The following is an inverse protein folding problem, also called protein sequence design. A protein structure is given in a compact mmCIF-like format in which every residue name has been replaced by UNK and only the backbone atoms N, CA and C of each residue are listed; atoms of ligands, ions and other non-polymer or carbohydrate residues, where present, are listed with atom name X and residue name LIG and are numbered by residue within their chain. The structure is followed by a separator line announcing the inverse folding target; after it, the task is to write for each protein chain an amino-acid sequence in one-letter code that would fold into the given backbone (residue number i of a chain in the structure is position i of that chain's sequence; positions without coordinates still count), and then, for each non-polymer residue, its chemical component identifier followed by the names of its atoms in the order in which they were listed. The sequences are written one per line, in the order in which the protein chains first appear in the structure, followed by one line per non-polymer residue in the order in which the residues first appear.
data_IF_970537983414
#
_entry.id   IF_970537983414
#
_cell.length_a   1.000
_cell.length_b   1.000
_cell.length_c   1.000
_cell.angle_alpha   90.00
_cell.angle_beta   90.00
_cell.angle_gamma   90.00
#
_symmetry.space_group_name_H-M   'P 1'
#
loop_
_entity.id
_entity.type
_entity.pdbx_description
1 polymer ?
#
# COMPACT_ATOMS: atom_id res chain seq x y z
N UNK A 1 -24.45 42.31 16.84
CA UNK A 1 -24.86 41.10 15.82
C UNK A 1 -24.57 41.43 14.26
N UNK A 2 -24.81 42.32 13.32
CA UNK A 2 -23.89 42.27 12.19
C UNK A 2 -22.49 41.86 12.24
N UNK A 3 -22.08 43.36 12.94
CA UNK A 3 -20.26 43.22 12.80
C UNK A 3 -19.72 41.94 13.68
N UNK A 4 -20.38 41.19 14.60
CA UNK A 4 -19.83 39.60 14.64
C UNK A 4 -19.89 38.58 13.53
N UNK A 5 -20.48 38.88 13.06
CA UNK A 5 -21.17 37.76 11.82
C UNK A 5 -20.07 38.51 10.70
N UNK A 6 -20.12 39.38 10.54
CA UNK A 6 -19.23 39.61 9.18
C UNK A 6 -17.61 39.57 9.63
N UNK A 7 -17.11 39.62 10.94
CA UNK A 7 -15.94 39.49 11.43
C UNK A 7 -15.73 37.42 11.16
N UNK A 8 -16.87 36.46 11.74
CA UNK A 8 -16.58 35.37 11.83
C UNK A 8 -16.97 35.04 10.15
N UNK A 9 -17.78 35.37 9.27
CA UNK A 9 -17.50 35.33 8.01
C UNK A 9 -16.04 35.62 7.19
N UNK A 10 -15.53 36.41 7.43
CA UNK A 10 -14.32 37.16 7.21
C UNK A 10 -12.84 35.90 7.81
N UNK A 11 -12.92 35.50 9.25
CA UNK A 11 -12.40 34.62 9.58
C UNK A 11 -12.52 33.00 8.89
N UNK A 12 -13.81 32.73 8.50
CA UNK A 12 -13.96 31.67 8.03
C UNK A 12 -12.81 31.04 6.60
N UNK A 13 -13.52 32.75 5.96
CA UNK A 13 -12.97 33.48 4.40
C UNK A 13 -11.54 32.66 4.65
N UNK A 14 -10.73 33.58 5.45
CA UNK A 14 -9.39 33.44 5.57
C UNK A 14 -9.21 32.04 5.83
N UNK A 15 -9.76 30.99 6.85
CA UNK A 15 -9.25 30.00 6.85
C UNK A 15 -9.42 29.15 5.78
N UNK A 16 -10.48 29.52 5.21
CA UNK A 16 -10.78 28.48 3.65
C UNK A 16 -9.63 28.84 2.54
N UNK A 17 -9.10 30.37 2.24
CA UNK A 17 -7.79 30.60 1.56
C UNK A 17 -6.54 29.76 2.45
N UNK A 18 -6.57 29.91 3.71
CA UNK A 18 -5.26 29.30 3.74
C UNK A 18 -5.17 27.71 4.25
N UNK A 19 -6.66 27.06 3.97
CA UNK A 19 -6.54 25.63 3.83
C UNK A 19 -6.14 25.54 2.39
N UNK A 20 -6.58 26.50 1.16
CA UNK A 20 -6.58 26.03 0.01
C UNK A 20 -4.85 26.59 -1.04
N UNK A 21 -4.22 27.07 -0.01
CA UNK A 21 -2.95 27.78 -0.46
C UNK A 21 -1.60 26.59 0.42
N UNK A 22 -1.63 26.44 1.52
CA UNK A 22 -0.91 25.61 2.00
C UNK A 22 -0.64 24.10 1.61
N UNK A 23 -1.75 23.74 0.65
CA UNK A 23 -1.00 22.30 -0.09
C UNK A 23 0.22 22.81 -1.21
N UNK A 24 -0.39 24.15 -2.12
CA UNK A 24 0.60 24.32 -3.13
C UNK A 24 1.95 24.40 -2.85
N UNK A 25 1.92 24.84 -1.44
CA UNK A 25 3.52 25.40 -1.14
C UNK A 25 4.22 24.11 -0.71
N UNK A 26 3.47 22.69 0.10
CA UNK A 26 4.01 21.67 0.72
C UNK A 26 4.74 20.44 -0.98
N UNK A 27 4.07 20.95 -2.31
CA UNK A 27 4.24 20.07 -2.84
C UNK A 27 5.53 19.26 -3.46
N UNK A 28 6.14 20.50 -3.62
CA UNK A 28 7.73 20.26 -3.73
C UNK A 28 8.58 19.40 -2.35
N UNK A 29 8.15 19.72 -1.08
CA UNK A 29 8.55 19.13 -0.57
C UNK A 29 8.90 17.73 0.02
N UNK A 30 7.07 16.95 -0.42
CA UNK A 30 7.03 15.77 -0.14
C UNK A 30 7.37 15.31 -1.66
N UNK A 31 7.44 15.87 -2.59
CA UNK A 31 8.04 14.78 -3.72
C UNK A 31 9.90 14.81 -3.26
N UNK A 32 10.03 15.64 -2.81
CA UNK A 32 11.72 15.76 -2.51
C UNK A 32 11.99 14.39 -1.21
N UNK A 33 10.81 14.50 -0.25
CA UNK A 33 11.17 13.70 0.61
C UNK A 33 10.61 12.17 0.08
N UNK A 34 9.71 11.61 -0.75
CA UNK A 34 9.50 10.87 -1.21
C UNK A 34 11.06 10.31 -2.44
N UNK A 35 11.69 10.88 -2.97
CA UNK A 35 12.78 10.55 -4.14
C UNK A 35 13.97 10.13 -2.98
N UNK A 36 14.11 11.26 -1.82
CA UNK A 36 15.33 11.11 -0.97
C UNK A 36 15.01 9.37 0.28
N UNK A 37 13.92 9.69 0.24
CA UNK A 37 13.67 8.52 0.93
C UNK A 37 13.71 6.66 0.19
N UNK A 38 12.90 7.23 -1.02
CA UNK A 38 13.08 6.03 -1.83
C UNK A 38 14.50 5.00 -2.37
N UNK A 39 15.08 6.03 -2.48
CA UNK A 39 16.63 5.81 -3.04
C UNK A 39 17.48 4.86 -1.78
N UNK A 40 16.68 5.24 -0.54
CA UNK A 40 17.79 4.84 0.72
C UNK A 40 17.28 3.15 0.61
N UNK A 41 15.82 2.97 0.38
CA UNK A 41 15.28 1.62 1.08
C UNK A 41 15.22 0.58 -0.82
N UNK A 42 14.80 1.10 -1.92
CA UNK A 42 14.68 0.51 -3.40
C UNK A 42 16.00 1.12 -4.30
N UNK A 43 16.74 -0.08 -5.04
CA UNK A 43 17.05 -0.51 -6.09
C UNK A 43 16.39 0.15 -7.46
N UNK A 44 15.55 1.10 -7.53
CA UNK A 44 14.68 1.26 -8.95
C UNK A 44 14.56 2.87 -8.74
N UNK A 45 14.35 3.07 -10.02
CA UNK A 45 13.58 3.91 -10.73
C UNK A 45 12.55 4.37 -9.95
N UNK A 46 12.03 4.78 -9.71
CA UNK A 46 10.98 5.94 -9.01
C UNK A 46 10.42 6.96 -9.60
N UNK A 47 8.99 6.93 -10.61
CA UNK A 47 8.59 7.95 -11.41
C UNK A 47 7.66 8.75 -10.81
N UNK A 48 7.52 9.56 -10.48
CA UNK A 48 5.99 10.42 -10.29
C UNK A 48 5.43 11.17 -10.50
N UNK A 49 4.58 11.45 -11.47
CA UNK A 49 4.16 12.56 -12.45
C UNK A 49 3.36 13.91 -11.46
N UNK A 50 2.35 13.49 -10.92
CA UNK A 50 2.04 14.55 -10.19
C UNK A 50 1.54 14.55 -8.61
N UNK A 51 1.84 15.32 -7.72
CA UNK A 51 1.25 15.25 -6.57
C UNK A 51 0.22 16.24 -6.12
N UNK A 52 -1.30 15.81 -5.65
CA UNK A 52 -2.19 17.00 -5.17
C UNK A 52 -2.40 16.48 -3.80
N UNK A 53 -2.26 17.63 -2.84
CA UNK A 53 -3.06 17.96 -1.85
C UNK A 53 -4.03 18.48 -1.22
N UNK A 54 -4.82 17.32 -0.69
CA UNK A 54 -6.69 18.28 -0.42
C UNK A 54 -7.11 18.27 0.42
N UNK A 55 -7.35 19.13 1.55
CA UNK A 55 -7.87 19.20 3.21
C UNK A 55 -9.46 19.23 2.76
N UNK A 56 -10.19 19.27 1.66
CA UNK A 56 -11.43 19.27 1.45
C UNK A 56 -12.29 18.12 1.01
N UNK A 57 -11.32 17.19 0.28
CA UNK A 57 -11.92 16.18 -0.54
C UNK A 57 -12.45 14.78 0.69
N UNK A 58 -11.72 15.03 2.08
CA UNK A 58 -11.76 13.50 3.08
C UNK A 58 -11.97 14.82 4.31
N UNK A 59 -12.26 15.57 3.94
CA UNK A 59 -12.54 16.50 5.57
C UNK A 59 -13.09 15.82 6.83
N UNK A 60 -12.28 15.92 7.74
CA UNK A 60 -11.07 16.74 8.36
C UNK A 60 -9.84 16.13 8.09
N UNK A 61 -9.32 14.93 7.24
CA UNK A 61 -8.15 14.19 7.41
C UNK A 61 -7.60 14.85 5.56
N UNK A 62 -6.34 14.91 5.62
CA UNK A 62 -5.56 15.56 4.91
C UNK A 62 -5.63 14.01 3.86
N UNK A 63 -5.70 14.55 2.26
CA UNK A 63 -6.09 13.51 1.30
C UNK A 63 -4.68 14.00 0.93
N UNK A 64 -3.39 13.43 0.46
CA UNK A 64 -2.57 13.43 -0.34
C UNK A 64 -2.81 12.44 -1.63
N UNK A 65 -2.89 12.79 -2.84
CA UNK A 65 -3.32 12.14 -4.24
C UNK A 65 -1.64 12.33 -5.08
N UNK A 66 -1.16 10.76 -5.37
CA UNK A 66 0.23 10.53 -6.36
C UNK A 66 -0.14 10.42 -7.60
N UNK A 67 -0.20 10.61 -9.35
CA UNK A 67 -0.63 10.40 -9.90
C UNK A 67 0.49 10.14 -10.90
N UNK A 68 0.30 8.85 -11.67
CA UNK A 68 1.32 8.31 -12.64
C UNK A 68 2.56 8.26 -11.76
N UNK A 69 2.88 6.84 -11.22
CA UNK A 69 3.77 6.94 -9.92
C UNK A 69 4.07 5.32 -10.97
N UNK A 70 5.27 5.50 -11.04
CA UNK A 70 6.24 4.21 -12.25
C UNK A 70 6.87 3.77 -11.24
N UNK A 71 6.93 2.32 -11.04
CA UNK A 71 8.55 2.01 -10.33
C UNK A 71 8.99 1.47 -12.10
N UNK A 72 10.38 0.94 -12.14
CA UNK A 72 10.55 0.38 -12.91
C UNK A 72 12.23 0.00 -12.21
N UNK A 73 12.71 -1.12 -13.07
CA UNK A 73 14.27 -1.40 -12.85
C UNK A 73 14.97 -1.27 -14.39
N UNK A 74 16.44 -0.76 -13.78
CA UNK A 74 17.10 -0.55 -15.38
C UNK A 74 17.79 -2.08 -15.70
N UNK A 75 17.27 -2.55 -16.84
CA UNK A 75 18.26 -3.63 -17.19
C UNK A 75 18.70 -3.62 -18.38
N UNK A 76 20.18 -3.43 -18.59
CA UNK A 76 20.66 -3.55 -19.99
C UNK A 76 20.54 -2.74 -20.82
N UNK A 77 19.86 -1.28 -21.10
CA UNK A 77 19.35 -0.39 -22.24
C UNK A 77 17.72 -0.65 -21.80
N UNK A 78 17.33 -1.68 -21.06
CA UNK A 78 15.54 -1.63 -21.71
C UNK A 78 15.36 -1.38 -19.90
N UNK A 79 14.36 -0.27 -20.15
CA UNK A 79 13.01 -0.24 -18.50
C UNK A 79 12.46 -1.08 -18.84
N UNK A 80 12.59 -2.02 -17.58
CA UNK A 80 11.37 -3.11 -17.33
C UNK A 80 10.64 -2.49 -16.34
N UNK A 81 9.39 -2.52 -16.48
CA UNK A 81 8.28 -1.62 -15.66
C UNK A 81 7.67 -2.93 -14.91
N UNK A 82 8.06 -2.82 -13.40
CA UNK A 82 7.32 -3.55 -12.50
C UNK A 82 5.98 -2.93 -12.12
N UNK A 83 5.54 -2.02 -12.04
CA UNK A 83 3.99 -1.17 -11.41
C UNK A 83 3.85 -0.26 -12.02
N UNK A 84 3.09 0.12 -12.35
CA UNK A 84 2.47 1.44 -12.77
C UNK A 84 1.10 1.81 -12.20
N UNK A 85 1.00 2.54 -11.85
CA UNK A 85 -0.18 3.23 -10.76
C UNK A 85 -0.42 4.40 -11.39
N UNK A 86 -1.67 4.51 -11.90
CA UNK A 86 -2.28 5.70 -12.26
C UNK A 86 -2.46 6.81 -11.14
N UNK A 87 -3.26 5.89 -10.27
CA UNK A 87 -3.78 6.99 -8.94
C UNK A 87 -3.24 6.14 -7.87
N UNK A 88 -2.57 6.99 -7.24
CA UNK A 88 -2.32 6.34 -5.88
C UNK A 88 -3.35 7.58 -4.76
N UNK A 89 -3.70 6.72 -3.83
CA UNK A 89 -4.11 8.34 -2.99
C UNK A 89 -4.43 7.73 -1.02
N UNK A 90 -3.66 8.94 -0.56
CA UNK A 90 -3.86 8.44 1.14
C UNK A 90 -4.49 9.42 2.26
N UNK A 91 -5.59 9.13 2.75
CA UNK A 91 -5.76 10.05 3.75
C UNK A 91 -5.66 9.80 4.76
N UNK A 92 -4.95 10.68 5.81
CA UNK A 92 -4.40 11.19 6.70
C UNK A 92 -4.96 12.39 7.83
N UNK A 93 -5.19 11.11 8.91
CA UNK A 93 -5.93 11.80 10.40
C UNK A 93 -5.19 13.91 10.27
N UNK A 94 -6.07 14.73 9.95
CA UNK A 94 -4.94 15.90 10.04
C UNK A 94 -5.08 16.19 11.97
N UNK A 95 -5.34 15.74 12.86
CA UNK A 95 -5.55 15.64 14.12
C UNK A 95 -4.40 14.97 14.64
N UNK A 96 -4.08 13.81 14.17
CA UNK A 96 -2.90 12.79 14.47
C UNK A 96 -1.79 13.36 13.95
N UNK A 97 -1.59 13.88 12.67
CA UNK A 97 -0.46 14.49 12.22
C UNK A 97 0.04 15.96 12.80
N UNK A 98 -0.80 16.47 13.44
CA UNK A 98 -0.66 17.77 13.89
C UNK A 98 -0.23 17.60 15.79
N UNK A 99 -0.68 16.30 15.86
CA UNK A 99 -0.08 16.15 17.52
C UNK A 99 1.49 15.25 17.45
N UNK A 100 1.77 14.91 16.43
CA UNK A 100 2.42 14.31 16.04
C UNK A 100 3.08 13.43 17.03
N UNK A 101 2.01 12.83 17.76
CA UNK A 101 2.37 10.99 18.21
C UNK A 101 2.27 9.97 17.18
N UNK A 102 1.14 10.08 16.71
CA UNK A 102 0.76 8.86 16.02
C UNK A 102 0.78 9.50 14.76
N UNK A 103 1.21 8.71 13.46
CA UNK A 103 0.19 8.92 12.45
C UNK A 103 -0.58 7.98 11.66
N UNK A 104 -2.01 8.58 11.74
CA UNK A 104 -3.11 7.73 11.46
C UNK A 104 -3.90 7.56 9.83
N UNK A 105 -3.31 6.87 9.26
CA UNK A 105 -3.79 6.81 7.71
C UNK A 105 -5.25 6.30 7.73
N UNK A 106 -6.18 6.51 7.49
CA UNK A 106 -7.59 6.59 7.27
C UNK A 106 -7.80 5.37 5.84
N UNK A 107 -6.81 6.14 5.18
CA UNK A 107 -7.32 5.27 3.74
C UNK A 107 -5.86 5.28 2.89
N UNK A 108 -5.78 4.06 2.15
CA UNK A 108 -4.73 4.10 0.97
C UNK A 108 -5.71 3.03 0.10
N UNK A 109 -5.79 3.84 -1.16
CA UNK A 109 -6.14 3.94 -2.57
C UNK A 109 -5.27 3.50 -3.59
N UNK A 110 -4.75 2.82 -4.15
CA UNK A 110 -4.29 2.14 -5.36
C UNK A 110 -5.27 2.06 -6.45
N UNK A 111 -5.36 2.73 -7.56
CA UNK A 111 -6.69 2.33 -8.77
C UNK A 111 -6.02 2.19 -9.98
N UNK A 112 -6.43 1.37 -10.86
CA UNK A 112 -6.35 1.36 -12.14
C UNK A 112 -5.11 1.09 -12.07
N UNK A 113 -4.17 0.37 -11.32
CA UNK A 113 -2.88 0.06 -11.51
C UNK A 113 -2.71 -1.37 -12.57
N UNK A 114 -1.24 -0.99 -12.93
CA UNK A 114 -0.84 -2.08 -14.21
C UNK A 114 0.66 -2.91 -13.39
N UNK A 115 0.66 -3.96 -12.68
CA UNK A 115 1.74 -4.82 -12.09
C UNK A 115 2.56 -6.20 -12.83
N UNK A 116 3.38 -5.94 -13.57
CA UNK A 116 4.01 -7.04 -14.42
C UNK A 116 5.07 -7.18 -13.55
N UNK A 117 5.05 -7.94 -12.55
CA UNK A 117 6.61 -8.71 -12.05
C UNK A 117 6.98 -9.78 -13.03
N UNK A 118 8.23 -9.81 -13.41
CA UNK A 118 8.86 -11.01 -14.09
C UNK A 118 10.17 -11.19 -13.58
N UNK A 119 10.30 -12.49 -13.96
CA UNK A 119 11.46 -13.29 -13.95
C UNK A 119 12.41 -13.50 -15.64
N UNK A 120 13.55 -13.21 -15.81
CA UNK A 120 14.20 -13.25 -16.94
C UNK A 120 14.68 -14.70 -16.99
N UNK A 121 14.96 -14.91 -18.27
CA UNK A 121 16.02 -15.79 -18.40
C UNK A 121 17.20 -16.58 -17.65
N UNK A 122 17.32 -15.68 -16.81
CA UNK A 122 18.76 -16.00 -15.80
C UNK A 122 18.17 -16.17 -14.49
N UNK A 123 17.11 -15.74 -14.44
CA UNK A 123 16.55 -16.61 -13.24
C UNK A 123 16.35 -14.95 -12.04
N UNK A 124 16.15 -13.75 -12.66
CA UNK A 124 16.35 -12.58 -11.67
C UNK A 124 15.37 -11.92 -11.48
N UNK A 125 14.66 -11.47 -11.19
CA UNK A 125 13.33 -11.00 -10.68
C UNK A 125 13.28 -9.00 -11.01
N UNK A 126 11.96 -8.91 -11.43
CA UNK A 126 12.15 -7.61 -11.46
C UNK A 126 11.64 -6.31 -10.37
N UNK A 127 10.99 -7.61 -9.53
CA UNK A 127 11.02 -7.52 -8.00
C UNK A 127 11.92 -7.08 -7.03
N UNK A 128 12.80 -7.56 -7.13
CA UNK A 128 14.13 -7.50 -6.77
C UNK A 128 14.74 -6.86 -6.23
N UNK A 129 13.64 -5.71 -5.85
CA UNK A 129 14.39 -3.84 -5.81
C UNK A 129 14.57 -3.13 -4.44
N UNK A 130 14.75 -4.36 -3.55
CA UNK A 130 15.41 -3.69 -2.34
C UNK A 130 16.40 -3.66 -2.15
N UNK A 131 16.80 -2.85 -1.14
CA UNK A 131 18.47 -2.83 -1.04
C UNK A 131 18.42 -3.27 0.38
N UNK A 132 19.72 -4.54 0.03
CA UNK A 132 19.88 -5.41 0.58
C UNK A 132 20.19 -4.40 2.13
N UNK A 133 19.54 -4.96 2.86
CA UNK A 133 19.91 -4.26 4.41
C UNK A 133 21.03 -5.69 5.07
N UNK A 134 22.22 -4.73 5.14
CA UNK A 134 23.62 -5.21 5.67
C UNK A 134 23.05 -6.07 7.24
N UNK A 135 22.67 -6.90 7.43
CA UNK A 135 21.96 -8.00 8.42
C UNK A 135 23.44 -8.81 8.80
N UNK A 136 24.32 -7.72 9.81
CA UNK A 136 25.60 -8.59 10.08
C UNK A 136 25.17 -9.87 10.99
N UNK A 137 25.71 -10.81 10.34
CA UNK A 137 25.28 -11.75 10.92
C UNK A 137 25.84 -12.16 12.21
N UNK A 138 24.71 -12.21 13.26
CA UNK A 138 24.26 -12.21 14.78
C UNK A 138 25.50 -13.82 14.94
N UNK A 139 26.43 -13.48 14.65
CA UNK A 139 27.52 -14.70 15.75
C UNK A 139 27.14 -14.47 17.70
N UNK A 140 26.53 -15.59 17.63
CA UNK A 140 26.32 -15.41 18.91
C UNK A 140 27.61 -15.87 19.84
N UNK A 141 27.64 -14.44 20.28
CA UNK A 141 28.86 -14.77 21.39
C UNK A 141 28.05 -13.07 22.14
N UNK A 142 28.03 -13.78 23.84
CA UNK A 142 26.96 -13.55 25.10
C UNK A 142 28.27 -12.84 25.27
N UNK A 143 27.56 -11.13 25.37
CA UNK A 143 28.29 -10.18 26.18
C UNK A 143 27.28 -9.43 26.46
N UNK A 144 26.87 -8.43 27.83
CA UNK A 144 26.14 -7.27 27.71
C UNK A 144 26.39 -5.88 27.58
N UNK A 145 26.40 -5.75 26.00
CA UNK A 145 26.40 -4.19 25.95
C UNK A 145 25.40 -3.59 26.19
N UNK A 146 26.02 -2.49 27.13
CA UNK A 146 24.65 -1.71 27.72
C UNK A 146 24.32 -0.67 25.88
N UNK A 147 23.26 -0.91 24.93
CA UNK A 147 22.59 -0.24 24.54
C UNK A 147 22.26 0.97 24.86
N UNK A 148 22.80 2.23 24.20
CA UNK A 148 22.47 3.27 24.40
C UNK A 148 21.01 3.66 23.43
N UNK A 149 20.68 3.66 23.90
CA UNK A 149 18.69 4.41 23.26
C UNK A 149 19.26 5.49 22.40
N UNK A 150 19.23 5.50 21.44
CA UNK A 150 19.26 6.71 20.40
C UNK A 150 17.93 6.65 20.33
N UNK A 151 17.36 7.92 21.72
CA UNK A 151 15.75 8.00 21.21
C UNK A 151 15.32 8.76 20.27
N UNK A 152 15.73 8.38 18.85
CA UNK A 152 14.52 8.58 17.81
C UNK A 152 13.03 8.06 18.02
N UNK A 153 12.10 8.94 18.65
CA UNK A 153 10.63 7.94 18.76
C UNK A 153 10.40 8.28 17.45
N UNK A 154 10.22 6.40 17.15
CA UNK A 154 9.72 6.09 15.94
C UNK A 154 7.81 6.59 15.86
N UNK A 155 7.12 7.79 15.17
CA UNK A 155 5.98 7.83 15.16
C UNK A 155 5.53 6.83 14.62
N UNK A 156 4.81 6.29 15.28
CA UNK A 156 3.58 4.64 15.29
C UNK A 156 3.09 5.09 14.11
N UNK A 157 3.15 4.55 12.76
CA UNK A 157 1.61 4.52 11.96
C UNK A 157 0.64 3.46 11.97
N UNK A 158 -0.04 3.84 11.79
CA UNK A 158 -1.46 3.24 12.03
C UNK A 158 -2.58 3.24 10.76
N UNK A 159 -3.21 2.12 10.12
CA UNK A 159 -3.60 1.82 9.02
C UNK A 159 -5.13 1.65 9.28
N UNK A 160 -6.29 2.40 8.48
CA UNK A 160 -7.76 1.72 8.92
C UNK A 160 -8.29 0.86 7.64
N UNK A 161 -7.57 1.30 6.31
CA UNK A 161 -8.43 1.00 4.95
C UNK A 161 -7.48 0.61 4.35
N UNK A 162 -7.21 -0.01 3.44
CA UNK A 162 -6.15 -0.17 2.47
C UNK A 162 -7.11 -1.03 1.21
N UNK A 163 -6.95 -0.46 0.06
CA UNK A 163 -8.34 -0.29 -1.05
C UNK A 163 -6.97 -0.35 -2.56
N UNK A 164 -7.65 -1.79 -2.99
CA UNK A 164 -7.11 -1.88 -4.70
C UNK A 164 -8.02 -2.20 -5.43
N UNK A 165 -8.15 -1.31 -6.76
CA UNK A 165 -9.24 -0.97 -7.44
C UNK A 165 -8.91 -1.10 -8.97
N UNK A 166 -8.84 -2.55 -9.23
CA UNK A 166 -8.68 -2.66 -11.01
C UNK A 166 -7.40 -3.01 -11.62
N UNK A 167 -6.89 -3.34 -10.34
CA UNK A 167 -5.28 -4.00 -10.51
C UNK A 167 -5.30 -5.10 -11.67
N UNK A 168 -4.75 -4.69 -13.00
CA UNK A 168 -4.13 -6.14 -13.70
C UNK A 168 -2.61 -6.64 -13.36
N UNK A 169 -2.96 -7.56 -13.51
CA UNK A 169 -1.84 -8.42 -13.08
C UNK A 169 -1.33 -9.16 -14.17
N UNK A 170 -0.06 -9.17 -14.31
CA UNK A 170 1.03 -9.60 -15.99
C UNK A 170 1.86 -10.39 -14.88
N UNK A 171 1.85 -11.47 -14.96
CA UNK A 171 3.42 -12.19 -14.26
C UNK A 171 3.93 -13.11 -15.53
N UNK A 172 5.47 -12.99 -15.58
CA UNK A 172 6.04 -13.59 -16.83
C UNK A 172 7.37 -14.46 -16.30
N UNK A 173 7.22 -15.52 -16.33
CA UNK A 173 8.22 -16.25 -15.73
C UNK A 173 9.71 -17.06 -17.18
N UNK A 174 10.38 -16.50 -17.20
CA UNK A 174 11.06 -16.76 -18.91
C UNK A 174 11.78 -18.29 -18.27
N UNK A 175 12.12 -18.40 -17.50
CA UNK A 175 12.76 -19.94 -16.93
C UNK A 175 11.66 -20.55 -16.38
N UNK A 176 10.67 -20.63 -16.23
CA UNK A 176 9.77 -21.70 -15.63
C UNK A 176 9.00 -21.74 -16.76
N UNK A 177 9.33 -20.73 -17.73
CA UNK A 177 7.80 -20.67 -19.07
C UNK A 177 6.37 -20.36 -18.42
N UNK A 178 6.60 -20.06 -17.13
CA UNK A 178 4.97 -19.62 -16.62
C UNK A 178 4.74 -18.36 -17.41
N UNK A 179 3.60 -18.34 -17.27
CA UNK A 179 2.66 -16.73 -17.63
C UNK A 179 1.15 -17.04 -16.79
N UNK A 180 1.13 -15.76 -15.58
CA UNK A 180 -0.58 -15.72 -15.15
C UNK A 180 -0.65 -14.32 -15.45
N UNK A 181 -1.89 -14.41 -15.83
CA UNK A 181 -2.57 -13.22 -15.33
C UNK A 181 -4.08 -12.62 -15.20
N UNK A 182 -4.38 -11.64 -14.21
CA UNK A 182 -5.58 -11.73 -13.44
C UNK A 182 -5.84 -10.26 -14.40
N UNK A 183 -7.27 -9.95 -14.72
CA UNK A 183 -7.62 -9.30 -15.96
C UNK A 183 -8.15 -7.84 -14.84
N UNK A 184 -8.38 -8.31 -13.37
CA UNK A 184 -8.64 -7.31 -12.43
C UNK A 184 -8.72 -7.57 -11.02
N UNK A 185 -8.14 -7.12 -9.68
CA UNK A 185 -7.79 -7.51 -8.95
C UNK A 185 -8.09 -6.46 -7.96
N UNK A 186 -9.59 -6.32 -7.29
CA UNK A 186 -9.84 -5.36 -6.44
C UNK A 186 -9.98 -6.11 -4.89
N UNK A 187 -9.47 -5.74 -3.90
CA UNK A 187 -9.38 -6.07 -2.65
C UNK A 187 -9.24 -4.73 -1.72
N UNK A 188 -10.32 -5.29 -0.44
CA UNK A 188 -10.24 -3.86 0.32
C UNK A 188 -10.06 -4.67 1.36
N UNK A 189 -9.17 -4.07 2.56
CA UNK A 189 -8.70 -4.67 3.86
C UNK A 189 -9.20 -3.30 4.76
N UNK A 190 -9.80 -3.89 5.86
CA UNK A 190 -10.37 -2.59 6.94
C UNK A 190 -10.07 -3.32 8.25
N UNK A 191 -9.64 -2.41 9.12
CA UNK A 191 -9.31 -2.90 10.62
C UNK A 191 -8.92 -1.86 11.07
N UNK A 192 -8.24 -1.76 12.73
CA UNK A 192 -7.86 -0.95 13.28
C UNK A 192 -5.98 -1.26 13.61
N UNK A 193 -5.31 -0.93 12.49
CA UNK A 193 -3.83 -1.96 12.98
C UNK A 193 -2.94 -1.19 13.85
N UNK A 194 -3.73 -0.06 14.76
CA UNK A 194 -2.74 0.29 15.91
C UNK A 194 -3.20 -0.63 16.79
N UNK A 195 -4.15 -1.52 16.94
CA UNK A 195 -4.50 -2.19 17.87
C UNK A 195 -4.06 -3.60 18.11
N UNK A 196 -3.89 -4.21 19.40
CA UNK A 196 -3.09 -5.21 19.23
C UNK A 196 -3.97 -6.58 18.83
N UNK A 197 -5.39 -6.40 19.40
CA UNK A 197 -5.89 -7.24 18.96
C UNK A 197 -7.34 -6.39 17.94
N UNK A 198 -7.69 -7.07 17.10
CA UNK A 198 -8.82 -6.35 15.73
C UNK A 198 -9.69 -7.00 15.15
N UNK A 199 -10.26 -6.51 14.46
CA UNK A 199 -11.36 -7.52 13.51
C UNK A 199 -10.96 -6.75 12.08
N UNK A 200 -10.29 -8.19 11.52
CA UNK A 200 -10.03 -7.66 9.94
C UNK A 200 -11.33 -8.02 9.13
N UNK A 201 -11.73 -7.10 8.17
CA UNK A 201 -12.55 -7.46 6.96
C UNK A 201 -11.86 -7.43 6.19
N UNK A 202 -11.62 -8.57 5.01
CA UNK A 202 -11.35 -8.61 3.64
C UNK A 202 -12.27 -9.04 2.94
N UNK A 203 -12.10 -8.29 1.42
CA UNK A 203 -12.47 -8.40 0.62
C UNK A 203 -11.40 -8.60 -0.63
N UNK A 204 -11.43 -9.59 -1.31
CA UNK A 204 -10.75 -9.96 -2.26
C UNK A 204 -11.67 -10.57 -4.09
N UNK A 205 -11.17 -9.78 -5.05
CA UNK A 205 -11.79 -10.29 -6.20
C UNK A 205 -11.21 -10.06 -7.16
N UNK A 206 -10.65 -11.84 -7.99
CA UNK A 206 -9.88 -11.47 -8.75
C UNK A 206 -10.55 -12.19 -9.79
N UNK A 207 -10.97 -11.43 -11.19
CA UNK A 207 -11.61 -11.31 -12.40
C UNK A 207 -10.51 -12.31 -13.60
N UNK A 208 -11.15 -13.32 -14.02
CA UNK A 208 -10.34 -13.93 -15.74
C UNK A 208 -9.13 -13.88 -14.92
N UNK A 209 -9.03 -15.10 -13.99
CA UNK A 209 -7.87 -15.42 -13.71
C UNK A 209 -6.95 -16.32 -14.97
N UNK A 210 -5.83 -16.26 -15.76
CA UNK A 210 -5.35 -16.85 -16.44
C UNK A 210 -3.77 -17.72 -15.91
N UNK A 211 -3.74 -18.95 -16.59
CA UNK A 211 -2.28 -19.48 -15.91
C UNK A 211 -1.83 -20.55 -16.48
N UNK A 212 -0.61 -20.32 -17.19
CA UNK A 212 0.03 -21.05 -18.16
C UNK A 212 1.44 -21.83 -18.26
N UNK A 213 1.82 -22.87 -18.52
CA UNK A 213 3.33 -23.49 -17.95
C UNK A 213 3.42 -23.99 -18.75
N UNK A 214 4.32 -23.56 -20.12
CA UNK A 214 4.83 -24.63 -20.83
C UNK A 214 3.64 -23.97 -22.28
N UNK A 215 3.23 -25.69 -22.62
CA UNK A 215 2.40 -25.07 -23.57
C UNK A 215 0.63 -25.78 -22.98
N UNK A 216 1.05 -26.07 -21.60
CA UNK A 216 0.01 -26.64 -20.43
C UNK A 216 -0.51 -25.53 -19.99
N UNK A 217 -2.11 -25.31 -20.54
CA UNK A 217 -2.73 -24.12 -19.35
C UNK A 217 -3.58 -25.19 -18.60
N UNK A 218 -3.54 -24.44 -17.29
CA UNK A 218 -3.83 -24.45 -16.14
C UNK A 218 -5.17 -24.40 -15.45
N UNK A 219 -5.32 -22.70 -15.67
CA UNK A 219 -6.90 -22.21 -15.35
C UNK A 219 -6.97 -20.86 -16.76
N UNK A 220 -8.28 -21.16 -16.71
CA UNK A 220 -8.84 -20.26 -17.61
C UNK A 220 -9.76 -19.70 -17.43
N UNK A 221 -9.98 -18.74 -17.60
CA UNK A 221 -11.27 -17.36 -17.53
C UNK A 221 -12.24 -18.07 -16.33
N UNK A 222 -11.24 -17.25 -14.76
CA UNK A 222 -11.53 -17.69 -13.45
C UNK A 222 -11.67 -16.71 -12.80
N UNK A 223 -12.79 -16.86 -12.10
CA UNK A 223 -13.31 -16.00 -11.37
C UNK A 223 -12.84 -16.63 -9.67
N UNK A 224 -12.32 -15.51 -8.64
CA UNK A 224 -11.99 -15.79 -7.69
C UNK A 224 -12.85 -14.61 -6.53
N UNK A 225 -13.76 -15.18 -5.81
CA UNK A 225 -13.71 -13.97 -4.91
C UNK A 225 -13.89 -14.36 -3.46
N UNK A 226 -13.39 -14.06 -2.16
CA UNK A 226 -13.21 -14.14 -0.61
C UNK A 226 -13.44 -12.73 -0.30
N UNK A 227 -14.48 -13.24 0.68
CA UNK A 227 -14.97 -12.15 1.62
C UNK A 227 -14.93 -13.05 3.36
N UNK A 228 -14.09 -12.33 4.10
CA UNK A 228 -13.78 -12.94 5.81
C UNK A 228 -13.45 -12.00 6.55
N UNK A 229 -14.18 -11.99 7.62
CA UNK A 229 -13.97 -11.22 8.88
C UNK A 229 -12.97 -12.21 10.10
N UNK A 230 -11.77 -11.74 10.20
CA UNK A 230 -10.73 -12.50 10.79
C UNK A 230 -10.28 -11.39 12.11
N UNK A 231 -10.37 -12.57 12.86
CA UNK A 231 -9.87 -11.52 14.23
C UNK A 231 -8.41 -11.77 14.39
N UNK A 232 -7.62 -11.15 14.68
CA UNK A 232 -6.25 -10.86 14.25
C UNK A 232 -5.65 -10.40 16.01
N UNK A 233 -4.80 -11.09 16.19
CA UNK A 233 -3.52 -10.97 17.49
C UNK A 233 -2.71 -10.06 16.63
N UNK A 234 -2.33 -8.78 16.41
CA UNK A 234 -0.72 -8.72 15.62
C UNK A 234 0.12 -8.15 15.90
N UNK A 235 0.15 -8.63 17.34
CA UNK A 235 1.85 -8.62 18.38
C UNK A 235 2.49 -9.93 18.13
N UNK A 236 1.37 -10.83 18.25
CA UNK A 236 1.69 -12.42 18.30
C UNK A 236 1.17 -13.56 17.04
N UNK A 237 0.70 -12.30 15.90
CA UNK A 237 0.47 -12.82 14.61
C UNK A 237 -0.23 -14.05 14.45
N UNK A 238 -1.27 -14.31 15.46
CA UNK A 238 -2.69 -15.23 15.61
C UNK A 238 -3.82 -14.49 15.13
N UNK A 239 -4.26 -15.25 13.94
CA UNK A 239 -5.32 -15.16 13.17
C UNK A 239 -6.05 -16.19 13.37
N UNK A 240 -7.79 -15.75 13.22
CA UNK A 240 -8.71 -16.54 13.68
C UNK A 240 -10.11 -16.29 12.85
N UNK A 241 -10.44 -16.88 11.17
CA UNK A 241 -11.02 -17.02 10.87
C UNK A 241 -12.48 -17.12 11.22
N UNK A 242 -13.64 -16.04 11.31
CA UNK A 242 -14.96 -15.96 12.04
C UNK A 242 -15.75 -15.76 11.22
N UNK A 243 -15.46 -15.51 9.95
CA UNK A 243 -16.65 -16.06 8.80
C UNK A 243 -15.62 -15.59 7.77
N UNK A 244 -16.05 -16.46 6.15
CA UNK A 244 -15.55 -17.18 5.03
C UNK A 244 -16.49 -16.94 4.58
N UNK A 245 -16.40 -16.64 3.09
CA UNK A 245 -17.29 -16.36 2.21
C UNK A 245 -16.38 -16.61 0.86
N UNK A 246 -16.39 -17.97 0.15
CA UNK A 246 -15.27 -18.38 -0.88
C UNK A 246 -15.48 -18.14 -2.24
N UNK A 247 -15.03 -18.21 -3.13
CA UNK A 247 -15.90 -19.38 -4.15
C UNK A 247 -14.62 -19.15 -5.61
N UNK A 248 -15.15 -20.23 -6.59
CA UNK A 248 -13.96 -20.18 -7.32
C UNK A 248 -14.83 -20.63 -8.54
N UNK A 249 -15.42 -19.27 -9.78
CA UNK A 249 -16.58 -19.67 -10.60
C UNK A 249 -17.71 -20.31 -9.42
N UNK A 250 -18.59 -20.70 -9.96
CA UNK A 250 -19.69 -21.46 -8.94
C UNK A 250 -19.43 -22.39 -8.03
N UNK A 251 -18.29 -22.89 -7.93
CA UNK A 251 -17.75 -23.55 -6.97
C UNK A 251 -17.62 -23.00 -5.69
N UNK A 252 -18.45 -23.08 -4.54
CA UNK A 252 -18.10 -22.26 -2.90
C UNK A 252 -17.35 -23.32 -1.76
N UNK A 253 -16.41 -22.40 -1.61
CA UNK A 253 -15.48 -23.48 -0.91
C UNK A 253 -15.87 -22.69 0.98
N UNK A 254 -15.75 -23.42 2.35
CA UNK A 254 -16.08 -23.03 3.01
C UNK A 254 -14.26 -23.58 3.89
N UNK A 255 -14.19 -22.80 4.31
CA UNK A 255 -12.82 -23.04 5.29
C UNK A 255 -13.05 -21.99 6.67
N UNK A 256 -12.69 -22.98 7.08
CA UNK A 256 -12.59 -22.65 9.03
C UNK A 256 -11.20 -22.62 9.95
N UNK A 257 -10.56 -22.31 10.61
CA UNK A 257 -9.57 -22.68 11.04
C UNK A 257 -8.21 -21.27 11.82
N UNK A 258 -7.42 -21.71 12.56
CA UNK A 258 -6.80 -20.47 13.26
C UNK A 258 -4.88 -20.74 12.77
N UNK A 259 -4.51 -19.55 12.50
CA UNK A 259 -3.10 -19.92 11.57
C UNK A 259 -2.46 -18.65 12.97
N UNK A 260 -1.22 -19.50 13.70
CA UNK A 260 -0.24 -18.92 14.24
C UNK A 260 1.03 -18.89 13.39
N UNK A 261 1.76 -17.67 13.13
CA UNK A 261 2.66 -17.00 12.23
C UNK A 261 3.93 -17.18 13.19
#
# INVERSE_FOLDING_TARGET
MKKVFITLAIIIVLIIVTLMVIPVFFKSDILRLIEEKSSKYIQAELAIGDVHLSMFKNFPNLSVSLDNVVISKEETNTRDTLINIPLFEASVNLRSLISGKEIIINNILLKDCDFMPKVNAEGKANWDIMVPSDTTEVKTEETPVETKEESGSETAIAFNNIEVRNLMLNYQDEQAQTFARVDAVNMALQGNFSETNTILNVLLELKNIYLRQGKSVWVNNTDFNWQAEIGANLKELQFDIKKNDMSLNDLKLDLTGNMDL
#
